data_IF_358498608730
#
_entry.id   IF_358498608730
#
_cell.length_a   1.000
_cell.length_b   1.000
_cell.length_c   1.000
_cell.angle_alpha   90.00
_cell.angle_beta   90.00
_cell.angle_gamma   90.00
#
_symmetry.space_group_name_H-M   'P 1'
#
loop_
_entity.id
_entity.type
_entity.pdbx_description
1 polymer ?
#
# COMPACT_ATOMS: atom_id res chain seq x y z
N UNK A 1 10.98 -3.99 -3.71
CA UNK A 1 9.87 -5.01 -3.34
C UNK A 1 9.23 -4.77 -1.98
N UNK A 2 8.05 -4.89 -2.17
CA UNK A 2 7.16 -4.50 -1.30
C UNK A 2 6.95 -5.38 -0.24
N UNK A 3 6.76 -5.45 0.90
CA UNK A 3 6.58 -6.10 2.05
C UNK A 3 5.76 -5.25 3.27
N UNK A 4 4.34 -6.40 3.33
CA UNK A 4 3.19 -5.88 4.11
C UNK A 4 2.75 -6.81 4.90
N UNK A 5 2.28 -6.31 6.14
CA UNK A 5 1.46 -7.42 7.18
C UNK A 5 0.32 -6.64 6.88
N UNK A 6 -0.68 -7.59 7.12
CA UNK A 6 -2.19 -7.68 7.31
C UNK A 6 -3.10 -8.36 8.67
N UNK A 7 -3.66 -7.38 9.52
CA UNK A 7 -3.94 -8.40 10.99
C UNK A 7 -5.54 -8.54 10.04
N UNK A 8 -5.84 -9.99 9.53
CA UNK A 8 -7.32 -10.50 9.55
C UNK A 8 -8.06 -10.97 10.66
N UNK A 9 -9.58 -10.67 10.71
CA UNK A 9 -10.25 -10.74 11.77
C UNK A 9 -11.23 -11.61 11.29
N UNK A 10 -11.86 -13.26 11.61
CA UNK A 10 -12.49 -13.58 11.53
C UNK A 10 -13.17 -14.20 12.38
N UNK A 11 -14.25 -15.18 11.75
CA UNK A 11 -15.24 -15.85 13.03
C UNK A 11 -14.06 -17.41 13.10
N UNK A 12 -14.53 -18.06 14.64
CA UNK A 12 -13.27 -19.45 14.83
C UNK A 12 -14.10 -20.22 13.88
N UNK A 13 -15.24 -20.35 13.70
CA UNK A 13 -15.52 -21.11 12.82
C UNK A 13 -15.19 -21.45 10.96
N UNK A 14 -14.75 -20.41 10.57
CA UNK A 14 -14.45 -19.85 9.39
C UNK A 14 -12.42 -19.94 9.38
N UNK A 15 -11.90 -19.70 10.73
CA UNK A 15 -10.94 -19.73 10.70
C UNK A 15 -9.93 -20.66 10.00
N UNK A 16 -9.76 -21.79 10.12
CA UNK A 16 -9.13 -23.00 9.11
C UNK A 16 -9.74 -22.66 7.34
N UNK A 17 -11.03 -22.28 7.18
CA UNK A 17 -11.19 -22.26 6.06
C UNK A 17 -10.56 -21.02 5.00
N UNK A 18 -10.60 -20.15 6.16
CA UNK A 18 -10.08 -18.79 5.15
C UNK A 18 -8.68 -19.02 5.49
N UNK A 19 -7.93 -19.89 6.11
CA UNK A 19 -6.36 -19.77 6.54
C UNK A 19 -6.08 -20.80 5.10
N UNK A 20 -6.53 -21.60 4.79
CA UNK A 20 -6.69 -22.49 3.55
C UNK A 20 -6.63 -21.59 2.13
N UNK A 21 -7.52 -20.68 2.38
CA UNK A 21 -7.83 -19.60 0.66
C UNK A 21 -7.14 -18.23 1.05
N UNK A 22 -6.36 -18.16 2.16
CA UNK A 22 -5.46 -17.38 1.87
C UNK A 22 -4.24 -17.74 1.23
N UNK A 23 -3.92 -19.25 1.48
CA UNK A 23 -2.55 -19.44 1.12
C UNK A 23 -2.68 -20.43 -0.05
N UNK A 24 -3.83 -20.16 -0.64
CA UNK A 24 -3.86 -20.26 -2.04
C UNK A 24 -3.88 -19.04 -3.52
N UNK A 25 -3.81 -17.81 -1.67
CA UNK A 25 -3.57 -16.03 -2.99
C UNK A 25 -2.50 -16.41 -3.24
N UNK A 26 -1.97 -15.61 -4.42
CA UNK A 26 -0.64 -15.34 -4.54
C UNK A 26 -0.08 -14.48 -4.09
N UNK A 27 0.84 -13.90 -3.69
CA UNK A 27 1.80 -13.04 -3.17
C UNK A 27 1.32 -13.04 -1.41
N UNK A 28 0.80 -14.08 -0.87
CA UNK A 28 0.33 -14.15 0.41
C UNK A 28 1.20 -15.27 1.25
N UNK A 29 1.06 -14.87 2.58
CA UNK A 29 1.63 -15.92 3.15
C UNK A 29 0.96 -16.18 4.57
N UNK A 30 0.34 -17.00 5.87
CA UNK A 30 0.05 -17.15 6.46
C UNK A 30 1.39 -17.07 7.20
N UNK A 31 1.47 -16.20 8.74
CA UNK A 31 2.25 -16.23 9.68
C UNK A 31 1.95 -17.01 11.02
N UNK A 32 0.81 -16.63 11.34
CA UNK A 32 -0.41 -16.52 12.43
C UNK A 32 -1.58 -16.89 12.24
N UNK A 33 -2.03 -18.27 12.88
CA UNK A 33 -3.38 -17.99 13.21
C UNK A 33 -4.05 -18.51 13.87
N UNK A 34 -4.73 -17.88 14.95
CA UNK A 34 -4.92 -17.97 16.31
C UNK A 34 -6.19 -17.74 16.73
N UNK A 35 -6.89 -17.77 17.83
CA UNK A 35 -8.61 -17.72 17.60
C UNK A 35 -9.49 -16.90 16.86
N UNK A 36 -9.25 -15.97 16.60
CA UNK A 36 -10.36 -14.85 15.59
C UNK A 36 -9.24 -14.42 14.79
N UNK A 37 -7.77 -14.22 14.88
CA UNK A 37 -7.12 -13.76 14.15
C UNK A 37 -6.04 -14.07 13.51
N UNK A 38 -5.52 -13.88 12.20
CA UNK A 38 -4.96 -14.24 11.23
C UNK A 38 -4.41 -13.29 11.03
N UNK A 39 -2.58 -13.60 11.14
CA UNK A 39 -1.68 -12.29 10.40
C UNK A 39 -1.34 -12.89 8.95
N UNK A 40 -1.09 -12.15 7.59
CA UNK A 40 -0.62 -12.51 6.56
C UNK A 40 0.10 -11.77 6.41
N UNK A 41 1.10 -12.03 5.54
CA UNK A 41 2.33 -11.46 5.25
C UNK A 41 2.04 -11.28 3.81
N UNK A 42 2.04 -9.84 2.71
CA UNK A 42 2.11 -9.70 1.44
C UNK A 42 3.42 -9.58 0.53
N UNK A 43 3.90 -9.98 -0.03
CA UNK A 43 4.85 -10.22 -0.53
C UNK A 43 4.81 -9.90 -2.07
N UNK A 44 5.01 -8.48 -2.70
CA UNK A 44 5.27 -7.90 -3.65
C UNK A 44 5.78 -6.89 -4.55
N UNK A 45 6.32 -7.05 -5.90
CA UNK A 45 7.13 -6.33 -6.38
C UNK A 45 6.79 -4.59 -6.63
N UNK A 46 5.39 -4.51 -6.50
CA UNK A 46 4.81 -3.19 -7.01
C UNK A 46 3.57 -3.06 -6.14
N UNK A 47 3.36 -1.46 -5.84
CA UNK A 47 2.38 -1.03 -4.88
C UNK A 47 0.53 -1.99 -5.78
N UNK A 48 0.33 -1.98 -6.84
CA UNK A 48 -0.45 -2.50 -7.54
C UNK A 48 -0.85 -3.69 -7.42
N UNK A 49 0.22 -4.64 -7.59
CA UNK A 49 0.08 -6.17 -6.79
C UNK A 49 -0.31 -6.31 -5.44
N UNK A 50 0.49 -5.18 -4.49
CA UNK A 50 0.02 -5.29 -3.06
C UNK A 50 -1.24 -5.57 -3.00
N UNK A 51 -2.02 -4.07 -3.57
CA UNK A 51 -3.19 -3.56 -3.35
C UNK A 51 -4.46 -4.49 -3.54
N UNK A 52 -4.03 -5.09 -5.36
CA UNK A 52 -4.71 -5.91 -5.67
C UNK A 52 -4.68 -7.22 -4.69
N UNK A 53 -3.57 -7.88 -4.12
CA UNK A 53 -3.80 -8.49 -3.16
C UNK A 53 -4.46 -8.41 -1.97
N UNK A 54 -4.32 -7.22 -1.12
CA UNK A 54 -5.18 -7.01 0.23
C UNK A 54 -6.72 -6.79 -0.37
N UNK A 55 -7.13 -6.47 -1.48
CA UNK A 55 -8.00 -6.39 -1.99
C UNK A 55 -9.00 -7.89 -2.17
N UNK A 56 -8.01 -8.91 -2.78
CA UNK A 56 -9.12 -10.00 -2.52
C UNK A 56 -8.83 -10.61 -1.16
N UNK A 57 -8.01 -10.71 0.16
CA UNK A 57 -8.07 -10.53 0.90
C UNK A 57 -9.03 -10.08 1.72
N UNK A 58 -9.43 -9.12 1.50
CA UNK A 58 -10.82 -8.35 1.85
C UNK A 58 -12.42 -8.65 1.70
N UNK A 59 -12.44 -9.22 0.14
CA UNK A 59 -13.11 -9.96 -0.21
C UNK A 59 -13.64 -11.64 -0.01
N UNK A 60 -12.57 -12.15 0.51
CA UNK A 60 -12.64 -13.19 1.09
C UNK A 60 -13.92 -13.57 1.87
N UNK A 61 -14.69 -14.70 1.74
CA UNK A 61 -15.90 -15.16 2.77
C UNK A 61 -15.28 -15.64 3.66
N UNK A 62 -15.87 -15.02 5.06
CA UNK A 62 -15.41 -14.73 6.66
C UNK A 62 -14.61 -13.84 6.94
N UNK A 63 -13.84 -12.87 5.92
CA UNK A 63 -13.37 -11.74 6.61
C UNK A 63 -14.39 -11.08 7.68
N UNK A 64 -14.04 -10.62 8.55
CA UNK A 64 -15.01 -9.51 9.00
C UNK A 64 -14.04 -8.46 9.09
N UNK A 65 -12.91 -8.49 9.18
CA UNK A 65 -11.97 -6.78 8.64
C UNK A 65 -10.49 -7.26 8.29
N UNK A 66 -9.86 -6.34 7.60
CA UNK A 66 -8.63 -6.33 7.50
C UNK A 66 -8.42 -4.97 7.67
N UNK A 67 -6.85 -4.85 8.62
CA UNK A 67 -6.17 -3.93 8.69
C UNK A 67 -4.26 -4.44 8.45
N UNK A 68 -4.08 -3.36 7.64
CA UNK A 68 -3.01 -3.42 7.70
C UNK A 68 -1.63 -2.81 8.95
N UNK A 69 -0.98 -3.64 9.44
CA UNK A 69 -0.62 -3.33 10.56
C UNK A 69 1.29 -2.86 10.29
N UNK A 70 2.03 -3.38 9.21
CA UNK A 70 2.93 -3.24 8.62
C UNK A 70 3.38 -2.89 7.11
N UNK A 71 3.79 -2.19 6.54
CA UNK A 71 4.05 -1.90 5.38
C UNK A 71 5.73 -1.34 5.38
N UNK A 72 6.70 -1.75 4.00
CA UNK A 72 7.47 -1.43 3.85
C UNK A 72 7.46 -1.59 2.27
N UNK A 73 8.00 -0.54 1.59
CA UNK A 73 8.69 -0.13 0.50
C UNK A 73 9.40 -0.04 -0.01
N UNK A 74 10.15 -0.30 -1.15
CA UNK A 74 11.35 -0.14 -1.93
C UNK A 74 11.07 1.37 -2.93
N UNK A 75 11.13 2.32 -2.82
CA UNK A 75 11.09 3.47 -3.16
C UNK A 75 12.19 4.14 -3.81
N UNK A 76 13.22 3.30 -3.95
CA UNK A 76 14.33 3.71 -5.03
C UNK A 76 14.02 3.62 -6.37
N UNK A 77 13.74 2.60 -6.67
CA UNK A 77 12.78 2.82 -7.89
C UNK A 77 12.24 3.97 -8.67
N UNK A 78 10.83 4.23 -7.66
CA UNK A 78 10.05 5.00 -8.05
C UNK A 78 10.74 6.88 -7.90
N UNK A 79 11.65 7.00 -6.61
CA UNK A 79 12.45 7.93 -6.81
C UNK A 79 13.30 8.15 -8.26
N UNK A 80 14.02 7.34 -8.68
CA UNK A 80 14.51 7.43 -10.20
C UNK A 80 13.91 7.80 -10.75
N UNK A 81 12.80 7.25 -11.39
CA UNK A 81 11.65 7.65 -12.20
C UNK A 81 11.19 8.44 -12.17
N UNK A 82 10.59 9.53 -11.05
CA UNK A 82 10.23 10.85 -10.69
C UNK A 82 11.63 11.93 -11.18
N UNK A 83 12.90 11.52 -10.86
CA UNK A 83 14.06 11.98 -11.15
C UNK A 83 13.68 12.25 -12.11
N UNK A 84 14.09 11.17 -13.46
CA UNK A 84 14.24 11.56 -14.92
C UNK A 84 13.11 11.86 -15.31
N UNK A 85 11.78 11.75 -15.18
CA UNK A 85 10.63 12.37 -15.08
C UNK A 85 10.79 14.40 -14.86
N UNK A 86 11.05 14.29 -13.82
CA UNK A 86 11.62 15.62 -13.58
C UNK A 86 12.54 16.20 -13.97
N UNK A 87 13.50 15.46 -14.57
CA UNK A 87 14.78 15.81 -15.53
C UNK A 87 14.25 16.67 -17.00
N UNK A 88 12.99 16.90 -17.16
CA UNK A 88 11.59 17.31 -17.84
C UNK A 88 10.82 18.66 -16.95
N UNK A 89 11.66 18.90 -16.14
CA UNK A 89 10.84 20.14 -15.05
C UNK A 89 11.85 21.12 -15.67
N UNK A 90 11.41 22.31 -16.71
CA UNK A 90 11.25 23.10 -17.07
C UNK A 90 12.63 24.47 -15.87
N UNK A 91 13.98 24.27 -16.99
CA UNK A 91 15.20 25.04 -16.46
C UNK A 91 14.69 26.56 -14.98
N UNK A 92 14.81 26.35 -14.40
CA UNK A 92 15.03 27.17 -13.27
C UNK A 92 15.25 28.98 -13.62
N UNK A 93 14.10 29.50 -14.03
CA UNK A 93 14.57 30.46 -14.71
C UNK A 93 14.89 31.88 -14.04
N UNK A 94 15.91 31.77 -13.11
CA UNK A 94 16.68 33.04 -12.97
C UNK A 94 16.50 34.42 -13.01
N UNK A 95 15.57 34.68 -14.23
CA UNK A 95 14.74 35.94 -14.22
C UNK A 95 13.30 35.95 -13.95
N UNK A 96 12.97 35.16 -12.87
CA UNK A 96 11.21 35.03 -12.58
C UNK A 96 11.31 35.92 -10.84
N UNK A 97 10.99 36.92 -11.24
CA UNK A 97 10.79 37.91 -10.02
C UNK A 97 10.18 37.43 -8.89
N UNK A 98 10.85 37.62 -8.04
CA UNK A 98 10.19 37.40 -6.90
C UNK A 98 8.37 37.42 -6.21
N UNK A 99 8.16 38.74 -7.03
CA UNK A 99 6.27 39.12 -7.11
C UNK A 99 5.63 38.29 -7.73
N UNK A 100 6.09 37.57 -8.85
CA UNK A 100 5.60 36.40 -9.43
C UNK A 100 5.14 35.01 -8.79
N UNK A 101 5.67 34.28 -7.46
CA UNK A 101 5.86 33.47 -7.39
C UNK A 101 4.63 33.36 -6.33
N UNK A 102 3.67 32.68 -6.29
CA UNK A 102 2.31 32.07 -6.24
C UNK A 102 2.37 30.89 -5.67
N UNK A 103 2.75 30.51 -4.28
CA UNK A 103 2.43 29.46 -3.07
C UNK A 103 1.22 29.09 -3.00
N UNK A 104 1.08 28.19 -3.85
CA UNK A 104 -0.48 27.62 -3.55
C UNK A 104 -0.47 26.49 -2.35
N UNK A 105 0.40 26.40 -1.30
CA UNK A 105 0.72 25.64 -0.09
C UNK A 105 -0.13 26.45 1.37
N UNK A 106 -0.81 27.19 1.17
CA UNK A 106 -1.98 27.46 2.05
C UNK A 106 -2.91 26.79 1.76
N UNK A 107 -3.14 26.54 3.38
CA UNK A 107 -5.11 25.05 3.07
C UNK A 107 -6.05 26.67 3.43
N UNK A 108 -5.77 28.14 4.00
CA UNK A 108 -6.42 28.84 3.82
C UNK A 108 -6.90 29.85 3.03
N UNK A 109 -6.48 29.68 1.52
CA UNK A 109 -6.93 30.06 0.37
C UNK A 109 -7.91 29.63 -0.71
N UNK A 110 -9.16 30.03 0.25
CA UNK A 110 -10.10 29.53 -1.00
C UNK A 110 -10.27 30.52 -2.17
N UNK A 111 -10.69 29.89 -3.49
CA UNK A 111 -11.00 30.52 -4.68
C UNK A 111 -12.02 31.69 -4.02
#
# INVERSE_FOLDING_TARGET
MNLSSVLILTKEEKLEKLKEQIQQTPCCSVELAQEEKIIVVIESENLDDELKAYKQLEQLDGVISINMVFSYQDLDEEREKILKANFEANTFDENLKKDNLEYYGNVFRKY
#
